data_IF_695140938113
#
_entry.id   IF_695140938113
#
_cell.length_a   1.000
_cell.length_b   1.000
_cell.length_c   1.000
_cell.angle_alpha   90.00
_cell.angle_beta   90.00
_cell.angle_gamma   90.00
#
_symmetry.space_group_name_H-M   'P 1'
#
loop_
_entity.id
_entity.type
_entity.pdbx_description
1 polymer ?
#
# COMPACT_ATOMS: atom_id res chain seq x y z
N UNK A 1 37.55 36.20 23.23
CA UNK A 1 38.40 35.48 23.71
C UNK A 1 38.01 34.70 24.77
N UNK A 2 37.95 33.34 24.38
CA UNK A 2 38.31 32.28 25.13
C UNK A 2 37.93 30.82 24.15
N UNK A 3 38.36 30.13 23.96
CA UNK A 3 38.02 28.99 23.13
C UNK A 3 37.70 27.61 24.61
N UNK A 4 36.59 27.30 24.75
CA UNK A 4 36.24 25.98 25.43
C UNK A 4 36.14 24.87 24.74
N UNK A 5 37.43 24.34 24.76
CA UNK A 5 37.82 22.60 24.16
C UNK A 5 36.84 21.75 24.79
N UNK A 6 35.41 21.28 24.58
CA UNK A 6 35.19 20.16 25.23
C UNK A 6 35.66 19.07 24.50
N UNK A 7 36.01 18.24 25.38
CA UNK A 7 37.00 16.50 25.44
C UNK A 7 35.80 15.78 25.68
N UNK A 8 35.39 15.53 24.33
CA UNK A 8 34.43 13.83 24.17
C UNK A 8 34.84 12.89 24.72
N UNK A 9 34.70 12.43 26.03
CA UNK A 9 34.88 10.90 26.38
C UNK A 9 34.26 9.78 26.18
N UNK A 10 34.95 9.29 24.79
CA UNK A 10 33.87 7.97 24.02
C UNK A 10 34.63 6.96 25.26
N UNK A 11 33.65 6.90 25.70
CA UNK A 11 33.66 5.33 26.77
C UNK A 11 32.52 4.50 25.57
N UNK A 12 34.09 3.63 25.63
CA UNK A 12 34.02 2.13 24.89
C UNK A 12 33.13 1.32 25.80
N UNK A 13 32.03 1.14 25.52
CA UNK A 13 31.34 -0.07 25.90
C UNK A 13 31.62 -1.55 25.08
N UNK A 14 32.64 -1.86 25.30
CA UNK A 14 32.91 -3.09 24.15
C UNK A 14 33.05 -4.31 25.67
N UNK A 15 32.12 -5.05 25.30
CA UNK A 15 32.27 -6.61 26.63
C UNK A 15 30.38 -7.00 26.46
N UNK A 16 30.36 -7.84 25.96
CA UNK A 16 29.92 -9.20 26.14
C UNK A 16 29.04 -9.56 25.21
N UNK A 17 30.04 -10.42 23.99
CA UNK A 17 29.57 -10.89 23.14
C UNK A 17 29.79 -12.52 23.67
N UNK A 18 29.28 -12.98 25.01
CA UNK A 18 29.33 -14.54 25.35
C UNK A 18 28.92 -15.30 24.27
N UNK A 19 29.94 -16.16 23.62
CA UNK A 19 29.94 -17.12 23.34
C UNK A 19 28.84 -18.25 23.26
N UNK A 20 27.65 -18.14 22.80
CA UNK A 20 26.92 -19.54 22.60
C UNK A 20 27.48 -20.65 22.47
N UNK A 21 27.82 -21.78 23.00
CA UNK A 21 28.32 -22.74 22.93
C UNK A 21 28.49 -23.91 21.47
N UNK A 22 28.60 -23.53 20.68
CA UNK A 22 28.65 -24.14 19.07
C UNK A 22 28.49 -25.67 19.31
N UNK A 23 28.68 -26.24 20.62
CA UNK A 23 28.23 -27.91 20.39
C UNK A 23 26.68 -28.14 20.46
N UNK A 24 25.90 -27.24 21.04
CA UNK A 24 24.71 -27.27 20.81
C UNK A 24 23.93 -26.99 19.79
N UNK A 25 24.05 -26.37 19.27
CA UNK A 25 24.03 -25.96 17.85
C UNK A 25 24.25 -27.00 16.83
N UNK A 26 25.21 -27.10 16.54
CA UNK A 26 25.74 -28.54 15.78
C UNK A 26 24.93 -29.83 16.31
N UNK A 27 24.69 -30.28 16.94
CA UNK A 27 23.81 -30.98 17.90
C UNK A 27 21.87 -31.26 17.22
N UNK A 28 21.53 -29.79 17.15
CA UNK A 28 20.49 -29.42 16.72
C UNK A 28 20.55 -29.36 15.32
N UNK A 29 21.57 -29.10 14.27
CA UNK A 29 21.67 -28.97 12.89
C UNK A 29 21.73 -30.40 12.65
N UNK A 30 22.71 -31.50 12.89
CA UNK A 30 22.04 -32.77 12.85
C UNK A 30 21.30 -33.48 12.84
N UNK A 31 20.49 -33.25 14.10
CA UNK A 31 19.21 -33.88 13.72
C UNK A 31 18.31 -33.28 13.18
N UNK A 32 18.50 -31.96 12.53
CA UNK A 32 17.51 -31.68 11.18
C UNK A 32 17.98 -32.42 9.44
N UNK A 33 18.34 -33.06 9.63
CA UNK A 33 19.26 -33.65 8.35
C UNK A 33 18.71 -34.95 8.13
N UNK A 34 17.72 -35.41 8.81
CA UNK A 34 16.99 -36.65 8.76
C UNK A 34 15.69 -35.93 8.35
N UNK A 35 15.12 -36.58 7.37
CA UNK A 35 14.22 -36.27 6.56
C UNK A 35 13.42 -34.81 6.06
N UNK A 36 14.20 -34.63 5.17
CA UNK A 36 13.55 -33.49 4.15
C UNK A 36 12.62 -34.45 3.19
N UNK A 37 11.19 -34.55 3.92
CA UNK A 37 10.82 -34.92 3.02
C UNK A 37 9.75 -33.43 3.15
N UNK A 38 9.69 -33.19 1.44
CA UNK A 38 8.72 -32.19 1.21
C UNK A 38 7.44 -31.45 2.37
N UNK A 39 7.32 -31.66 2.92
CA UNK A 39 5.66 -31.31 4.15
C UNK A 39 5.85 -29.60 3.93
N UNK A 40 5.87 -28.91 3.10
CA UNK A 40 4.87 -28.05 3.16
C UNK A 40 4.17 -27.85 3.90
N UNK A 41 3.90 -27.41 5.25
CA UNK A 41 2.85 -27.12 5.98
C UNK A 41 1.38 -26.32 5.18
N UNK A 42 0.48 -26.94 5.33
CA UNK A 42 -0.39 -26.52 4.73
C UNK A 42 -0.87 -24.70 4.54
N UNK A 43 -0.42 -24.41 6.10
CA UNK A 43 -1.11 -22.96 6.67
C UNK A 43 0.20 -22.22 5.95
N UNK A 44 1.44 -22.93 5.40
CA UNK A 44 3.11 -21.96 5.06
C UNK A 44 2.72 -21.77 3.31
N UNK A 45 2.31 -23.14 2.78
CA UNK A 45 1.48 -22.71 1.09
C UNK A 45 0.33 -21.87 1.24
N UNK A 46 -0.67 -21.82 2.11
CA UNK A 46 -1.34 -20.85 1.54
C UNK A 46 -0.92 -19.21 1.95
N UNK A 47 -0.16 -19.02 3.36
CA UNK A 47 0.42 -17.72 3.54
C UNK A 47 1.38 -17.08 2.23
N UNK A 48 2.55 -18.40 1.75
CA UNK A 48 3.12 -18.00 0.16
C UNK A 48 2.25 -17.79 -0.69
N UNK A 49 0.82 -18.43 -1.07
CA UNK A 49 0.47 -17.94 -1.69
C UNK A 49 -0.76 -16.42 -2.31
N UNK A 50 -1.16 -16.32 -0.70
CA UNK A 50 -1.59 -15.06 -0.69
C UNK A 50 -0.84 -14.09 -1.02
N UNK A 51 0.82 -14.55 -0.42
CA UNK A 51 1.82 -13.36 -1.18
C UNK A 51 1.89 -12.86 -2.18
N UNK A 52 2.30 -13.82 -2.99
CA UNK A 52 2.20 -13.71 -4.35
C UNK A 52 0.71 -13.22 -5.07
N UNK A 53 -0.15 -13.65 -4.70
CA UNK A 53 -1.26 -12.76 -4.83
C UNK A 53 -1.48 -11.09 -4.80
N UNK A 54 -1.05 -10.78 -3.19
CA UNK A 54 -0.48 -9.89 -2.94
C UNK A 54 0.55 -8.83 -3.72
N UNK A 55 1.74 -9.67 -4.28
CA UNK A 55 2.49 -9.17 -4.91
C UNK A 55 2.20 -8.35 -6.27
N UNK A 56 1.03 -9.62 -7.01
CA UNK A 56 0.47 -8.98 -8.23
C UNK A 56 -0.20 -8.17 -8.19
N UNK A 57 -1.26 -8.04 -7.75
CA UNK A 57 -2.34 -6.80 -6.79
C UNK A 57 -1.68 -5.46 -7.05
N UNK A 58 -0.09 -5.49 -5.95
CA UNK A 58 0.17 -4.60 -6.26
C UNK A 58 1.02 -3.99 -7.57
N UNK A 59 1.33 -4.43 -8.16
CA UNK A 59 1.91 -4.01 -9.62
C UNK A 59 0.58 -3.75 -10.54
N UNK A 60 -0.62 -4.27 -10.07
CA UNK A 60 -2.20 -3.65 -10.94
C UNK A 60 -2.40 -2.40 -10.30
N UNK A 61 -2.06 -2.42 -8.92
CA UNK A 61 -2.32 -1.20 -8.70
C UNK A 61 -1.32 0.03 -9.20
N UNK A 62 0.15 -0.29 -9.27
CA UNK A 62 0.39 0.87 -10.01
C UNK A 62 0.70 1.07 -11.40
N UNK A 63 -0.19 0.17 -12.27
CA UNK A 63 -0.30 0.60 -13.19
C UNK A 63 -1.59 1.27 -13.43
N UNK A 64 -2.37 1.20 -12.60
CA UNK A 64 -3.90 1.95 -12.39
C UNK A 64 -3.24 3.39 -11.72
N UNK A 65 -2.58 3.41 -11.17
CA UNK A 65 -1.85 4.85 -10.40
C UNK A 65 -1.17 5.58 -11.75
N UNK A 66 -0.17 4.69 -12.59
CA UNK A 66 0.42 5.29 -13.53
C UNK A 66 -0.43 6.10 -14.70
N UNK A 67 -1.86 5.18 -15.09
CA UNK A 67 -2.52 5.60 -15.97
C UNK A 67 -3.10 6.60 -15.39
N UNK A 68 -4.00 6.57 -13.75
CA UNK A 68 -4.10 7.78 -13.17
C UNK A 68 -4.04 9.33 -13.29
N UNK A 69 -2.56 8.93 -13.16
CA UNK A 69 -1.27 10.23 -13.20
C UNK A 69 -1.15 10.76 -15.18
N UNK A 70 -1.86 9.97 -15.60
CA UNK A 70 -1.80 10.36 -16.92
C UNK A 70 -2.54 10.60 -17.76
N UNK A 71 -4.17 10.57 -17.01
CA UNK A 71 -5.38 11.07 -17.18
C UNK A 71 -5.92 10.30 -17.79
N UNK A 72 -5.57 9.03 -18.23
CA UNK A 72 -5.95 7.62 -18.79
C UNK A 72 -6.04 6.60 -18.35
N UNK A 73 -6.91 6.45 -17.14
CA UNK A 73 -7.48 5.10 -15.92
C UNK A 73 -7.73 4.34 -17.37
N UNK A 74 -6.93 3.01 -16.75
CA UNK A 74 -7.37 1.52 -17.51
C UNK A 74 -8.09 1.15 -16.53
N UNK A 75 -9.48 0.98 -17.09
CA UNK A 75 -10.39 0.45 -16.55
C UNK A 75 -10.54 -0.71 -16.74
N UNK A 76 -10.01 -1.59 -17.50
CA UNK A 76 -9.53 -2.77 -17.58
C UNK A 76 -9.42 -3.23 -16.63
N UNK A 77 -8.93 -3.41 -15.60
CA UNK A 77 -8.33 -3.64 -14.25
C UNK A 77 -9.16 -3.56 -13.37
N UNK A 78 -10.26 -3.17 -13.28
CA UNK A 78 -11.72 -3.38 -12.62
C UNK A 78 -12.49 -4.16 -12.90
N UNK A 79 -13.01 -4.89 -12.32
CA UNK A 79 -14.43 -5.64 -12.63
C UNK A 79 -16.06 -4.92 -13.03
N UNK A 80 -16.37 -5.75 -13.57
CA UNK A 80 -17.49 -5.20 -14.14
C UNK A 80 -18.47 -4.75 -12.83
N UNK A 81 -18.37 -5.28 -12.42
CA UNK A 81 -19.20 -5.11 -10.81
C UNK A 81 -18.89 -4.52 -9.68
N UNK A 82 -17.17 -3.89 -10.02
CA UNK A 82 -16.70 -3.66 -9.22
C UNK A 82 -17.52 -2.15 -8.17
N UNK A 83 -17.19 -2.21 -7.22
CA UNK A 83 -17.91 -1.36 -6.14
C UNK A 83 -17.01 0.12 -5.58
N UNK A 84 -16.78 1.17 -5.84
CA UNK A 84 -16.38 1.82 -5.25
C UNK A 84 -17.35 3.13 -3.78
N UNK A 85 -16.25 3.21 -2.88
CA UNK A 85 -16.97 3.66 -1.74
C UNK A 85 -15.85 5.16 -1.45
N UNK A 86 -16.98 6.13 -1.42
CA UNK A 86 -16.02 7.24 -0.92
C UNK A 86 -16.74 7.12 0.73
N UNK A 87 -15.65 8.01 1.80
CA UNK A 87 -15.70 8.68 3.20
C UNK A 87 -16.05 9.72 3.52
N UNK A 88 -16.30 10.49 2.68
CA UNK A 88 -16.62 11.92 3.03
C UNK A 88 -18.37 12.14 3.06
N UNK A 89 -18.71 13.14 4.45
CA UNK A 89 -20.71 12.84 4.70
C UNK A 89 -20.91 13.31 3.35
N UNK A 90 -22.15 12.42 3.41
CA UNK A 90 -22.82 12.80 2.28
C UNK A 90 -22.27 11.92 0.66
N UNK A 91 -21.30 11.05 0.98
CA UNK A 91 -20.94 10.27 -0.32
C UNK A 91 -22.19 8.89 -0.56
N UNK A 92 -22.22 8.79 -1.57
CA UNK A 92 -22.99 7.83 -1.87
C UNK A 92 -22.37 6.21 -1.47
N UNK A 93 -23.19 5.48 -0.88
CA UNK A 93 -22.39 4.47 -0.11
C UNK A 93 -21.78 2.99 -0.92
N UNK A 94 -22.42 3.17 -2.32
CA UNK A 94 -21.60 2.77 -3.80
C UNK A 94 -21.49 3.24 -5.05
N UNK A 95 -20.36 3.06 -5.87
CA UNK A 95 -20.54 3.81 -7.23
C UNK A 95 -20.17 2.69 -8.13
N UNK A 96 -20.92 2.59 -9.05
CA UNK A 96 -20.50 1.43 -10.28
C UNK A 96 -19.11 2.22 -10.98
N UNK A 97 -18.46 1.55 -11.80
CA UNK A 97 -17.78 1.93 -13.04
C UNK A 97 -18.23 2.94 -13.65
N UNK A 98 -19.14 3.20 -13.67
CA UNK A 98 -19.82 4.31 -15.51
C UNK A 98 -19.71 5.59 -14.35
N UNK A 99 -19.75 5.21 -13.34
CA UNK A 99 -20.34 6.85 -12.93
C UNK A 99 -18.84 7.38 -12.24
N UNK A 100 -18.01 6.30 -11.84
CA UNK A 100 -16.48 6.62 -11.40
C UNK A 100 -16.24 7.14 -12.95
N UNK A 101 -16.27 7.05 -13.74
CA UNK A 101 -15.85 7.39 -15.21
C UNK A 101 -16.37 8.68 -15.30
N UNK A 102 -17.37 8.83 -15.03
CA UNK A 102 -18.03 10.30 -15.02
C UNK A 102 -17.24 11.44 -13.71
N UNK A 103 -16.74 10.62 -13.17
CA UNK A 103 -16.07 11.52 -11.84
C UNK A 103 -14.98 11.62 -12.14
N UNK A 104 -14.30 11.08 -12.59
CA UNK A 104 -12.76 11.08 -13.24
C UNK A 104 -12.86 12.34 -14.53
N UNK A 105 -13.93 11.81 -14.98
CA UNK A 105 -13.94 13.04 -16.41
C UNK A 105 -14.20 14.32 -15.96
N UNK A 106 -14.75 14.67 -14.88
CA UNK A 106 -15.12 16.04 -14.72
C UNK A 106 -13.52 16.61 -13.42
N UNK A 107 -13.31 15.67 -12.82
CA UNK A 107 -12.47 15.84 -11.75
C UNK A 107 -10.81 16.52 -13.20
N UNK A 108 -10.55 15.55 -13.99
CA UNK A 108 -9.77 15.66 -15.09
C UNK A 108 -9.49 17.01 -15.87
N UNK A 109 -11.09 17.39 -16.01
CA UNK A 109 -11.30 18.42 -16.54
C UNK A 109 -10.92 19.80 -15.95
N UNK A 110 -10.22 19.68 -14.57
CA UNK A 110 -10.25 20.45 -13.61
C UNK A 110 -8.69 20.47 -12.91
N UNK A 111 -8.38 19.30 -12.70
CA UNK A 111 -7.33 19.20 -12.06
C UNK A 111 -6.50 18.35 -12.46
N UNK A 112 -5.13 19.16 -12.82
CA UNK A 112 -3.55 17.60 -12.69
C UNK A 112 -3.62 16.95 -11.61
N UNK A 113 -2.82 16.43 -11.57
CA UNK A 113 -2.96 15.14 -10.53
C UNK A 113 -0.93 15.08 -10.86
N UNK A 114 -0.24 15.09 -9.90
CA UNK A 114 1.21 14.16 -9.14
C UNK A 114 1.13 13.38 -7.97
N UNK A 115 1.34 12.10 -7.86
CA UNK A 115 1.24 11.29 -7.22
C UNK A 115 3.11 11.30 -6.40
N UNK A 116 3.03 11.64 -5.13
CA UNK A 116 4.62 11.65 -4.29
C UNK A 116 4.79 10.55 -3.71
N UNK A 117 6.16 9.80 -4.47
CA UNK A 117 6.72 8.76 -3.59
C UNK A 117 6.88 8.67 -1.70
N UNK A 118 7.69 8.19 -1.25
CA UNK A 118 6.82 6.78 -1.87
C UNK A 118 5.63 6.46 -1.34
N UNK A 119 5.43 5.18 -2.44
CA UNK A 119 4.16 4.47 -1.95
C UNK A 119 3.99 3.12 -1.03
N UNK A 120 3.41 3.46 -0.28
CA UNK A 120 3.38 1.86 1.01
C UNK A 120 2.52 1.21 0.25
N UNK A 121 2.65 0.39 0.35
CA UNK A 121 1.87 -0.89 0.24
C UNK A 121 1.73 -1.84 1.07
N UNK A 122 0.64 -1.99 1.49
CA UNK A 122 0.41 -3.18 2.65
C UNK A 122 -0.44 -4.36 2.51
N UNK A 123 0.01 -5.85 2.87
CA UNK A 123 -1.10 -6.65 2.66
C UNK A 123 -2.50 -6.07 3.54
N UNK A 124 -3.53 -7.03 2.94
CA UNK A 124 -4.75 -6.74 3.91
C UNK A 124 -4.62 -8.09 4.52
N UNK A 125 -6.28 -8.23 5.03
CA UNK A 125 -6.53 -9.50 5.38
C UNK A 125 -7.88 -9.67 5.81
N UNK A 126 -8.43 -10.85 5.43
CA UNK A 126 -9.82 -10.99 5.19
C UNK A 126 -10.61 -10.85 6.47
N UNK A 127 -11.86 -10.10 6.91
CA UNK A 127 -12.08 -9.96 8.24
C UNK A 127 -12.91 -11.22 9.27
N UNK A 128 -12.91 -12.00 8.29
CA UNK A 128 -13.69 -13.43 9.44
C UNK A 128 -12.31 -13.96 9.43
N UNK A 129 -11.68 -14.33 8.33
CA UNK A 129 -10.82 -15.46 9.26
C UNK A 129 -8.88 -14.76 9.87
N UNK A 130 -8.97 -13.51 9.88
CA UNK A 130 -7.73 -12.42 9.82
C UNK A 130 -6.40 -13.44 9.27
N UNK A 131 -6.50 -13.77 8.05
CA UNK A 131 -5.55 -14.21 6.87
C UNK A 131 -5.61 -13.38 6.57
N UNK A 132 -4.18 -13.11 5.44
CA UNK A 132 -3.78 -12.06 4.43
C UNK A 132 -4.92 -13.46 3.30
N UNK A 133 -5.20 -12.14 2.60
CA UNK A 133 -6.51 -12.51 1.34
C UNK A 133 -5.79 -12.21 0.16
N UNK A 134 -4.37 -11.12 -0.22
CA UNK A 134 -4.13 -10.61 -1.35
C UNK A 134 -4.64 -9.39 -1.79
N UNK A 135 -5.46 -8.55 -0.71
CA UNK A 135 -6.17 -7.33 -0.95
C UNK A 135 -5.01 -6.45 -0.86
N UNK A 136 -5.15 -5.28 -1.21
CA UNK A 136 -3.99 -4.59 -1.36
C UNK A 136 -4.49 -2.92 -0.26
N UNK A 137 -4.01 -2.82 1.10
CA UNK A 137 -3.76 -1.05 1.49
C UNK A 137 -2.80 -0.57 1.13
N UNK A 138 -3.14 0.88 1.52
CA UNK A 138 -1.86 1.73 0.77
C UNK A 138 -1.74 3.08 1.36
N UNK A 139 -0.82 3.64 1.93
CA UNK A 139 -0.88 5.49 2.32
C UNK A 139 0.40 5.85 1.08
N UNK A 140 -0.35 6.94 0.52
CA UNK A 140 0.03 7.56 -0.33
C UNK A 140 0.02 9.34 0.06
N UNK A 141 0.43 10.13 -0.89
CA UNK A 141 0.23 11.18 -0.25
C UNK A 141 0.09 11.56 -2.52
N UNK A 142 -1.11 12.88 -2.87
CA UNK A 142 -1.48 13.32 -4.44
C UNK A 142 -1.57 14.52 -3.80
N UNK A 143 -0.46 15.26 -5.12
CA UNK A 143 -0.54 16.36 -4.95
C UNK A 143 -1.73 17.00 -6.28
N UNK A 144 -2.53 18.19 -5.76
CA UNK A 144 -3.49 18.20 -6.92
C UNK A 144 -3.66 19.55 -7.11
N UNK A 145 -3.23 20.19 -8.55
CA UNK A 145 -2.96 21.40 -9.21
C UNK A 145 -4.34 21.97 -9.87
N UNK A 146 -4.85 22.78 -9.60
CA UNK A 146 -6.11 23.63 -10.07
C UNK A 146 -5.64 24.18 -11.51
N UNK A 147 -5.87 23.47 -13.07
CA UNK A 147 -5.82 24.33 -13.69
C UNK A 147 -5.93 25.57 -14.69
N UNK A 148 -6.72 26.02 -13.74
CA UNK A 148 -7.49 27.57 -14.19
C UNK A 148 -6.50 28.67 -13.35
N UNK A 149 -6.25 28.14 -12.00
CA UNK A 149 -5.25 29.28 -11.12
C UNK A 149 -3.88 28.80 -10.80
N UNK A 150 -3.66 27.10 -11.17
CA UNK A 150 -2.27 26.66 -10.79
C UNK A 150 -1.87 26.76 -8.68
N UNK A 151 -3.02 26.67 -8.36
CA UNK A 151 -2.92 26.82 -7.10
C UNK A 151 -2.82 25.23 -6.96
N UNK A 152 -2.43 24.58 -5.97
CA UNK A 152 -1.99 22.83 -5.48
C UNK A 152 -2.13 23.15 -4.19
N UNK A 153 -2.55 21.41 -3.93
CA UNK A 153 -2.75 21.56 -2.13
C UNK A 153 -2.07 19.58 -2.51
N UNK A 154 -1.79 19.22 -1.16
CA UNK A 154 -0.97 17.69 -0.94
C UNK A 154 -2.10 17.07 -0.48
N UNK A 155 -2.52 16.29 -0.62
CA UNK A 155 -4.09 15.41 -0.29
C UNK A 155 -2.99 14.19 0.12
N UNK A 156 -3.21 13.84 1.65
CA UNK A 156 -2.41 12.47 2.23
C UNK A 156 -3.71 11.50 2.15
N UNK A 157 -3.53 10.16 1.33
CA UNK A 157 -5.08 9.15 0.84
C UNK A 157 -4.36 7.68 1.58
N UNK A 158 -5.39 7.46 2.64
CA UNK A 158 -5.23 6.05 2.32
C UNK A 158 -6.62 5.29 1.80
N UNK A 159 -5.81 4.01 1.19
CA UNK A 159 -6.54 3.33 0.06
C UNK A 159 -6.99 1.85 0.71
N UNK A 160 -8.04 1.50 -0.29
CA UNK A 160 -8.25 -0.12 -0.02
C UNK A 160 -8.34 -0.67 -0.85
N UNK A 161 -7.95 -2.32 -1.72
CA UNK A 161 -8.62 -2.72 -2.82
C UNK A 161 -8.69 -3.85 -2.45
N UNK A 162 -9.96 -4.62 -2.76
CA UNK A 162 -9.89 -5.91 -2.50
C UNK A 162 -10.09 -6.43 -4.41
N UNK A 163 -10.00 -7.64 -4.41
CA UNK A 163 -9.38 -8.54 -6.13
C UNK A 163 -10.31 -9.79 -5.65
N UNK A 164 -10.29 -9.86 -7.44
CA UNK A 164 -11.19 -11.28 -7.55
C UNK A 164 -9.97 -12.46 -7.88
N UNK A 165 -10.30 -13.30 -8.28
CA UNK A 165 -9.09 -14.49 -8.56
C UNK A 165 -8.60 -13.89 -10.22
N UNK A 166 -9.24 -12.94 -10.58
CA UNK A 166 -8.58 -12.95 -12.65
C UNK A 166 -7.52 -11.77 -11.91
N UNK A 167 -7.73 -11.23 -10.47
CA UNK A 167 -6.22 -9.95 -10.34
C UNK A 167 -7.33 -8.61 -10.43
N UNK A 168 -8.18 -7.96 -10.74
CA UNK A 168 -9.48 -7.54 -11.23
C UNK A 168 -9.76 -6.52 -9.84
N UNK A 169 -10.06 -5.43 -9.48
CA UNK A 169 -10.31 -4.94 -8.56
C UNK A 169 -12.03 -4.52 -8.40
N UNK A 170 -12.47 -5.50 -7.59
CA UNK A 170 -14.13 -5.64 -7.00
C UNK A 170 -14.31 -4.81 -6.16
N UNK A 171 -13.53 -3.98 -5.22
CA UNK A 171 -14.08 -3.28 -4.20
C UNK A 171 -12.74 -2.18 -3.79
N UNK A 172 -13.13 -0.74 -3.90
CA UNK A 172 -12.30 0.27 -3.72
C UNK A 172 -12.77 1.37 -2.62
N UNK A 173 -11.93 1.24 -1.73
CA UNK A 173 -12.03 2.71 -0.83
C UNK A 173 -11.23 3.52 -0.24
N UNK A 174 -11.84 4.72 0.24
CA UNK A 174 -10.36 5.48 0.10
C UNK A 174 -11.15 6.52 1.43
N UNK A 175 -9.96 6.90 2.17
CA UNK A 175 -10.35 8.00 3.13
C UNK A 175 -9.00 9.19 3.12
N UNK A 176 -9.55 10.63 2.87
CA UNK A 176 -9.12 11.64 2.24
C UNK A 176 -9.63 13.05 2.80
N UNK A 177 -9.53 14.09 3.01
CA UNK A 177 -10.16 14.97 3.07
C UNK A 177 -10.40 15.88 1.89
N UNK A 178 -11.27 14.91 0.90
CA UNK A 178 -11.61 15.84 -0.80
C UNK A 178 -11.81 17.32 -0.45
N UNK A 179 -12.60 17.19 0.32
CA UNK A 179 -13.39 18.56 0.30
C UNK A 179 -13.08 19.79 0.91
N UNK A 180 -12.06 19.60 1.94
CA UNK A 180 -11.26 20.75 2.22
C UNK A 180 -10.64 21.10 1.54
N UNK A 181 -9.63 19.57 0.90
CA UNK A 181 -8.52 19.77 0.10
C UNK A 181 -8.95 20.65 -0.90
N UNK A 182 -9.57 20.51 -2.06
CA UNK A 182 -10.06 21.04 -2.84
C UNK A 182 -10.57 22.08 -2.71
N UNK A 183 -11.33 22.56 -1.91
CA UNK A 183 -11.86 24.07 -1.37
C UNK A 183 -10.75 25.08 -1.32
N UNK A 184 -9.56 24.50 -0.89
CA UNK A 184 -8.11 25.25 -0.37
C UNK A 184 -7.44 25.60 -1.91
N UNK A 185 -7.99 25.50 -2.95
CA UNK A 185 -6.96 25.67 -4.18
C UNK A 185 -8.01 26.34 -5.21
N UNK A 186 -9.71 26.50 -4.95
CA UNK A 186 -10.52 26.77 -5.96
C UNK A 186 -10.43 28.17 -5.79
#
# INVERSE_FOLDING_TARGET
MKKFKLILAFAVVFGFIYSCNNSAVEKMSNKMKGDQSDHVCASCAKSADAKVTFENNSKTMQILFDSYANEAVEYSHFADDVVFRGTLLGSADSLGLDEIKGIHKEFFAKYDVEYMAPFNYLQGVNAETGKADGSVRMYYAMQVTHTANAKSVVVPIYESFDFNEEGKATFVQWYCDWTASLASIE
#
